data_IF_613050371255
#
_entry.id   IF_613050371255
#
_cell.length_a   1.000
_cell.length_b   1.000
_cell.length_c   1.000
_cell.angle_alpha   90.00
_cell.angle_beta   90.00
_cell.angle_gamma   90.00
#
_symmetry.space_group_name_H-M   'P 1'
#
loop_
_entity.id
_entity.type
_entity.pdbx_description
1 polymer ?
#
# COMPACT_ATOMS: atom_id res chain seq x y z
N UNK A 1 -8.78 14.76 16.95
CA UNK A 1 -6.91 14.71 16.85
C UNK A 1 -6.93 15.95 15.56
N UNK A 2 -6.00 17.29 15.70
CA UNK A 2 -6.27 18.42 15.23
C UNK A 2 -5.62 18.34 14.02
N UNK A 3 -6.63 18.52 13.14
CA UNK A 3 -6.21 19.02 11.74
C UNK A 3 -5.29 19.93 11.74
N UNK A 4 -5.08 20.71 12.31
CA UNK A 4 -4.50 21.59 12.55
C UNK A 4 -2.67 21.40 12.41
N UNK A 5 -2.19 20.17 13.01
CA UNK A 5 -0.95 19.88 13.19
C UNK A 5 -0.67 19.42 11.74
N UNK A 6 -1.48 18.85 10.95
CA UNK A 6 -1.04 18.46 9.84
C UNK A 6 -0.96 19.51 8.57
N UNK A 7 -1.65 20.75 9.15
CA UNK A 7 -1.47 21.69 8.18
C UNK A 7 -0.10 22.17 8.20
N UNK A 8 0.91 22.09 9.04
CA UNK A 8 2.05 22.39 9.21
C UNK A 8 3.37 21.77 8.40
N UNK A 9 2.68 20.61 8.61
CA UNK A 9 3.24 19.20 7.95
C UNK A 9 3.11 19.54 5.92
N UNK A 10 1.72 19.76 6.29
CA UNK A 10 1.40 20.24 4.58
C UNK A 10 2.13 21.53 4.21
N UNK A 11 2.33 22.55 4.59
CA UNK A 11 3.23 24.45 4.10
C UNK A 11 4.66 23.62 4.14
N UNK A 12 5.66 22.51 5.14
CA UNK A 12 6.86 22.19 4.81
C UNK A 12 6.73 21.90 3.50
N UNK A 13 5.86 20.08 3.56
CA UNK A 13 6.21 19.71 2.19
C UNK A 13 6.02 20.56 1.01
N UNK A 14 4.95 21.40 0.36
CA UNK A 14 4.97 22.32 -0.66
C UNK A 14 6.18 23.20 -0.70
N UNK A 15 6.65 23.86 0.42
CA UNK A 15 7.33 24.79 0.58
C UNK A 15 8.74 23.57 -0.39
N UNK A 16 8.69 22.32 0.28
CA UNK A 16 10.17 22.09 0.10
C UNK A 16 10.11 21.36 -1.77
N UNK A 17 8.66 20.93 -2.17
CA UNK A 17 8.57 20.70 -2.83
C UNK A 17 8.50 22.02 -4.47
N UNK A 18 8.32 22.96 -3.80
CA UNK A 18 9.33 23.96 -4.78
C UNK A 18 10.12 24.66 -4.55
N UNK A 19 11.05 24.09 -3.62
CA UNK A 19 12.33 24.93 -3.58
C UNK A 19 13.60 23.87 -4.32
N UNK A 20 13.01 22.46 -4.63
CA UNK A 20 13.84 21.73 -4.91
C UNK A 20 13.77 21.15 -6.65
N UNK A 21 12.60 22.76 -6.79
CA UNK A 21 12.59 22.93 -8.68
C UNK A 21 12.98 24.02 -9.32
N UNK A 22 13.63 24.55 -8.57
CA UNK A 22 14.58 25.91 -8.46
C UNK A 22 15.37 26.64 -10.02
N UNK A 23 14.45 25.86 -10.80
CA UNK A 23 15.06 26.76 -12.41
C UNK A 23 13.51 27.08 -12.93
N UNK A 24 12.57 26.26 -12.64
CA UNK A 24 11.68 26.79 -13.43
C UNK A 24 10.53 27.51 -13.13
N UNK A 25 10.42 27.49 -11.71
CA UNK A 25 8.87 27.87 -11.42
C UNK A 25 9.07 29.14 -10.69
N UNK A 26 10.40 30.16 -10.25
CA UNK A 26 10.47 30.98 -9.28
C UNK A 26 11.34 31.89 -10.35
N UNK A 27 11.14 31.90 -11.52
CA UNK A 27 12.04 32.88 -12.51
C UNK A 27 11.32 33.22 -13.14
N UNK A 28 9.83 34.13 -13.03
CA UNK A 28 9.02 34.70 -14.15
C UNK A 28 9.48 34.64 -15.46
N UNK A 29 8.41 34.09 -16.15
CA UNK A 29 9.39 34.42 -17.43
C UNK A 29 9.02 35.73 -18.09
N UNK A 30 10.00 36.29 -18.72
CA UNK A 30 9.84 37.58 -19.70
C UNK A 30 8.62 37.81 -20.30
N UNK A 31 7.96 36.57 -21.02
CA UNK A 31 6.62 36.38 -22.35
C UNK A 31 5.77 36.21 -21.70
N UNK A 32 5.01 36.65 -19.96
CA UNK A 32 4.14 36.66 -19.31
C UNK A 32 3.91 37.67 -18.48
N UNK A 33 2.77 38.37 -19.34
CA UNK A 33 2.10 39.53 -18.32
C UNK A 33 1.84 39.86 -17.06
N UNK A 34 1.11 38.95 -16.63
CA UNK A 34 0.65 38.31 -14.94
C UNK A 34 0.79 36.96 -14.91
N UNK A 35 1.58 36.11 -14.88
CA UNK A 35 1.08 34.86 -14.27
C UNK A 35 0.95 34.58 -13.17
N UNK A 36 -0.22 33.71 -12.85
CA UNK A 36 -0.75 33.08 -11.73
C UNK A 36 -0.73 31.52 -11.07
N UNK A 37 -0.02 31.60 -10.39
CA UNK A 37 0.07 30.05 -9.75
C UNK A 37 -1.43 30.04 -9.11
N UNK A 38 -2.03 28.30 -9.78
CA UNK A 38 -3.13 28.01 -9.28
C UNK A 38 -2.70 26.35 -8.07
N UNK A 39 -3.63 26.42 -7.44
CA UNK A 39 -3.45 24.62 -6.63
C UNK A 39 -4.49 24.09 -6.37
N UNK A 40 -4.25 22.81 -6.49
CA UNK A 40 -5.50 22.10 -6.68
C UNK A 40 -5.52 20.73 -5.55
N UNK A 41 -6.24 19.82 -4.61
CA UNK A 41 -5.81 18.49 -4.24
C UNK A 41 -6.95 18.27 -5.20
N UNK A 42 -6.76 16.83 -5.11
CA UNK A 42 -7.64 16.11 -5.88
C UNK A 42 -7.43 14.37 -4.73
N UNK A 43 -8.55 13.87 -4.67
CA UNK A 43 -8.10 12.25 -3.54
C UNK A 43 -7.94 11.40 -5.17
N UNK A 44 -7.80 9.98 -4.64
CA UNK A 44 -7.40 9.56 -5.65
C UNK A 44 -8.57 8.40 -6.53
N UNK A 45 -9.60 8.93 -6.61
CA UNK A 45 -11.07 8.87 -6.66
C UNK A 45 -11.17 10.17 -7.98
N UNK A 46 -10.42 11.16 -7.92
CA UNK A 46 -10.02 12.44 -9.21
C UNK A 46 -11.15 13.42 -8.56
N UNK A 47 -11.61 13.23 -6.89
CA UNK A 47 -12.52 14.71 -6.83
C UNK A 47 -11.68 15.56 -5.97
N UNK A 48 -11.81 16.78 -6.55
CA UNK A 48 -11.56 17.90 -5.35
C UNK A 48 -11.69 17.95 -4.26
N UNK A 49 -10.69 18.24 -3.18
CA UNK A 49 -11.07 18.62 -1.46
C UNK A 49 -10.81 19.70 -1.24
N UNK A 50 -9.64 20.56 -2.17
CA UNK A 50 -9.36 21.68 -1.81
C UNK A 50 -9.01 22.57 -3.02
N UNK A 51 -8.65 23.78 -3.21
CA UNK A 51 -8.28 25.02 -4.06
C UNK A 51 -8.22 26.25 -3.79
N UNK A 52 -7.01 26.53 -4.19
CA UNK A 52 -6.72 27.29 -3.95
C UNK A 52 -7.02 28.89 -5.32
N UNK A 53 -7.67 30.00 -5.11
CA UNK A 53 -8.06 30.64 -5.91
C UNK A 53 -6.23 31.60 -6.69
N UNK A 54 -5.87 31.67 -7.98
CA UNK A 54 -5.03 32.31 -8.67
C UNK A 54 -4.19 33.47 -7.52
N UNK A 55 -2.75 32.74 -7.08
CA UNK A 55 -2.01 33.59 -6.45
C UNK A 55 -1.34 34.11 -7.52
N UNK A 56 -0.59 35.66 -7.48
CA UNK A 56 -0.31 36.21 -7.86
C UNK A 56 1.58 35.37 -8.18
N UNK A 57 2.26 35.20 -9.17
CA UNK A 57 3.36 34.73 -8.99
C UNK A 57 4.50 35.22 -8.82
N UNK A 58 5.48 35.00 -7.61
CA UNK A 58 6.22 35.64 -7.11
C UNK A 58 7.34 34.44 -6.64
N UNK A 59 8.81 35.12 -6.49
CA UNK A 59 9.69 34.30 -6.44
C UNK A 59 9.96 33.06 -4.99
N UNK A 60 9.01 33.54 -4.07
CA UNK A 60 8.46 32.30 -3.43
C UNK A 60 7.36 32.62 -2.53
N UNK A 61 6.28 31.52 -3.33
CA UNK A 61 4.67 31.57 -3.10
C UNK A 61 4.48 30.23 -1.76
N UNK A 62 3.91 31.04 -0.90
CA UNK A 62 3.65 30.01 0.70
C UNK A 62 1.80 30.27 0.78
N UNK A 63 1.34 29.08 0.40
CA UNK A 63 -0.17 28.99 0.22
C UNK A 63 -0.66 27.86 1.79
N UNK A 64 -1.94 27.67 1.93
CA UNK A 64 -2.45 26.54 2.60
C UNK A 64 -3.28 26.08 2.40
N UNK A 65 -3.46 24.48 2.23
CA UNK A 65 -4.44 24.21 1.15
C UNK A 65 -5.46 23.01 3.02
N UNK A 66 -6.51 22.78 2.89
CA UNK A 66 -7.23 21.91 4.01
C UNK A 66 -7.88 21.20 3.10
N UNK A 67 -7.80 19.53 3.86
CA UNK A 67 -8.31 18.28 3.18
C UNK A 67 -9.36 18.12 4.80
N UNK A 68 -10.42 18.05 4.63
CA UNK A 68 -11.41 17.85 5.80
C UNK A 68 -10.82 16.16 5.91
N UNK A 69 -11.33 15.68 7.24
CA UNK A 69 -11.20 14.13 7.41
C UNK A 69 -10.67 13.38 6.57
N UNK A 70 -8.54 13.34 6.41
CA UNK A 70 -8.46 12.61 5.01
C UNK A 70 -8.09 11.26 5.64
N UNK A 71 -8.02 10.23 4.79
CA UNK A 71 -7.78 9.04 4.40
C UNK A 71 -6.65 8.88 4.73
N UNK A 72 -6.08 8.50 6.21
CA UNK A 72 -4.65 8.08 6.63
C UNK A 72 -4.13 7.49 5.52
N UNK A 73 -2.54 7.29 5.57
CA UNK A 73 -1.80 6.98 4.78
C UNK A 73 -0.88 5.66 5.92
N UNK A 74 -0.65 4.54 5.54
CA UNK A 74 -0.01 3.68 5.69
C UNK A 74 0.41 2.53 4.80
N UNK A 75 1.54 1.86 5.38
CA UNK A 75 2.12 0.67 4.42
C UNK A 75 1.14 -0.23 3.96
N UNK A 76 0.14 -0.99 4.83
CA UNK A 76 -0.36 -1.28 4.28
C UNK A 76 -1.80 -1.00 2.89
N UNK A 77 -2.34 0.15 3.54
CA UNK A 77 -3.11 0.75 2.52
C UNK A 77 -2.89 2.25 2.04
N UNK A 78 -1.97 2.47 1.31
CA UNK A 78 -0.95 3.85 1.17
C UNK A 78 -1.48 4.48 0.07
N UNK A 79 -3.44 5.37 0.64
CA UNK A 79 -3.95 6.21 -0.12
C UNK A 79 -2.78 7.21 -0.15
N UNK A 80 -2.95 7.93 -1.62
CA UNK A 80 -2.58 8.90 -1.76
C UNK A 80 -3.18 10.12 -2.39
N UNK A 81 -3.36 11.14 -1.91
CA UNK A 81 -3.80 12.59 -2.70
C UNK A 81 -3.21 12.62 -4.02
N UNK A 82 -3.39 13.94 -4.81
CA UNK A 82 -2.48 14.40 -6.16
C UNK A 82 -2.64 15.89 -5.47
N UNK A 83 -1.66 16.94 -5.53
CA UNK A 83 -1.64 18.26 -5.34
C UNK A 83 -1.17 18.27 -7.12
N UNK A 84 -2.09 19.26 -7.45
CA UNK A 84 -2.04 19.80 -8.98
C UNK A 84 -1.67 21.44 -8.90
N UNK A 85 -0.46 21.57 -9.09
CA UNK A 85 -0.14 22.77 -9.20
C UNK A 85 -0.19 23.28 -11.23
N UNK A 86 -0.60 24.65 -11.44
CA UNK A 86 -0.60 24.60 -12.60
C UNK A 86 -0.22 26.69 -12.82
N UNK A 87 0.40 26.35 -13.70
CA UNK A 87 1.06 28.56 -13.83
C UNK A 87 0.09 28.39 -14.96
N UNK A 88 -0.74 29.70 -14.84
CA UNK A 88 -1.78 30.47 -15.57
C UNK A 88 -1.86 31.70 -16.18
N UNK A 89 -1.14 31.85 -17.48
CA UNK A 89 -1.62 33.37 -18.14
C UNK A 89 -2.34 33.72 -18.64
N UNK A 90 -2.98 34.90 -17.89
CA UNK A 90 -4.17 35.52 -18.02
C UNK A 90 -5.18 34.19 -17.34
N UNK A 91 -6.51 34.72 -17.97
CA UNK A 91 -7.85 33.66 -17.27
C UNK A 91 -8.01 32.02 -17.93
N UNK A 92 -7.42 32.02 -18.82
CA UNK A 92 -7.15 30.56 -19.62
C UNK A 92 -6.53 29.90 -20.49
N UNK A 93 -5.54 29.71 -19.92
CA UNK A 93 -4.11 29.28 -20.45
C UNK A 93 -3.50 28.93 -19.61
N UNK A 94 -3.28 27.33 -19.56
CA UNK A 94 -1.80 26.47 -18.54
C UNK A 94 -1.06 26.36 -19.57
N UNK A 95 0.62 27.06 -19.08
CA UNK A 95 1.73 27.08 -19.52
C UNK A 95 2.60 25.92 -18.78
N UNK A 96 2.35 25.94 -17.49
CA UNK A 96 2.77 24.72 -17.09
C UNK A 96 1.87 23.70 -15.89
N UNK A 97 1.90 22.54 -15.84
CA UNK A 97 0.98 21.63 -15.23
C UNK A 97 1.92 20.29 -14.19
N UNK A 98 2.04 20.74 -13.03
CA UNK A 98 2.67 19.47 -12.56
C UNK A 98 1.68 19.00 -11.29
N UNK A 99 1.87 17.55 -11.34
CA UNK A 99 1.28 17.07 -9.98
C UNK A 99 2.11 15.97 -9.43
N UNK A 100 1.95 16.06 -7.91
CA UNK A 100 2.43 15.90 -6.67
C UNK A 100 1.84 14.99 -5.78
N UNK A 101 2.44 13.42 -5.37
CA UNK A 101 1.45 12.97 -5.00
C UNK A 101 1.74 13.48 -3.04
N UNK A 102 0.65 13.36 -1.89
CA UNK A 102 0.52 13.84 -1.21
C UNK A 102 -0.04 12.23 0.19
N UNK A 103 0.49 12.49 1.30
CA UNK A 103 -0.24 11.96 2.25
C UNK A 103 -0.69 11.78 3.49
N UNK A 104 -1.29 11.79 3.87
CA UNK A 104 -1.61 12.17 5.14
C UNK A 104 -1.23 10.86 6.93
N UNK A 105 -0.52 11.48 7.56
CA UNK A 105 0.14 9.61 8.16
C UNK A 105 0.35 10.68 9.83
N UNK A 106 -0.49 10.13 10.58
CA UNK A 106 0.33 10.90 11.88
C UNK A 106 1.49 9.31 12.73
N UNK A 107 2.34 10.70 13.02
CA UNK A 107 3.51 9.68 13.16
C UNK A 107 3.98 9.79 14.51
N UNK A 108 4.08 8.88 15.49
CA UNK A 108 4.76 9.00 17.18
C UNK A 108 4.91 7.73 17.89
N UNK A 109 5.80 8.32 19.08
CA UNK A 109 6.55 7.12 19.83
C UNK A 109 5.57 7.40 21.11
N UNK A 110 4.76 6.36 21.14
CA UNK A 110 4.29 5.94 22.32
C UNK A 110 4.65 4.78 23.19
N UNK A 111 4.82 5.32 24.61
CA UNK A 111 5.89 4.15 25.40
C UNK A 111 7.07 3.21 24.50
N UNK A 112 7.75 3.71 23.86
CA UNK A 112 8.68 3.52 23.26
C UNK A 112 8.54 2.49 22.00
N UNK A 113 7.18 2.78 21.69
CA UNK A 113 6.41 1.87 20.53
C UNK A 113 6.37 3.10 19.33
N UNK A 114 6.76 2.47 18.05
CA UNK A 114 6.30 3.11 16.82
C UNK A 114 4.87 3.49 16.41
N UNK A 115 4.00 4.22 16.68
CA UNK A 115 2.48 4.36 15.98
C UNK A 115 2.42 5.18 14.80
N UNK A 116 1.52 4.12 13.76
CA UNK A 116 1.03 5.03 13.11
C UNK A 116 -0.07 5.48 12.88
N UNK A 117 -0.97 6.50 12.70
CA UNK A 117 -2.62 6.64 12.84
C UNK A 117 -2.80 6.14 13.87
N UNK A 118 -2.10 6.39 15.40
CA UNK A 118 -2.59 5.91 16.37
C UNK A 118 -2.27 4.52 16.86
N UNK A 119 -1.75 3.68 15.83
CA UNK A 119 -1.55 2.01 16.27
C UNK A 119 -0.29 1.69 16.36
N UNK A 120 0.65 0.67 17.06
CA UNK A 120 2.11 0.60 16.92
C UNK A 120 1.76 -0.47 15.50
N UNK A 121 3.02 -0.42 14.67
CA UNK A 121 3.34 -1.26 13.75
C UNK A 121 4.94 -1.60 14.10
N UNK A 122 5.40 -2.53 13.12
CA UNK A 122 5.99 -3.34 13.12
C UNK A 122 6.83 -3.22 11.56
N UNK A 123 8.05 -2.44 12.16
CA UNK A 123 8.78 -2.78 10.86
C UNK A 123 9.91 -3.87 10.35
N UNK A 124 8.92 -4.02 9.22
CA UNK A 124 9.95 -5.44 8.25
C UNK A 124 10.85 -4.43 7.52
N UNK A 125 12.39 -4.31 7.79
CA UNK A 125 13.13 -3.49 6.98
C UNK A 125 13.75 -4.11 6.47
N UNK A 126 14.21 -3.40 5.14
CA UNK A 126 15.27 -4.08 4.43
C UNK A 126 16.35 -2.90 3.82
N UNK A 127 17.75 -2.82 4.04
CA UNK A 127 18.35 -1.35 2.82
C UNK A 127 18.97 -1.48 1.67
N UNK A 128 18.52 -0.27 1.45
CA UNK A 128 18.66 -0.11 -0.27
C UNK A 128 20.09 -0.37 -0.65
N UNK A 129 20.07 -1.55 -1.52
CA UNK A 129 21.56 -1.40 -2.26
C UNK A 129 22.28 -0.33 -2.44
N UNK A 130 23.23 -0.39 -2.54
CA UNK A 130 24.23 0.63 -3.04
C UNK A 130 24.37 0.75 -5.06
N UNK A 131 24.31 1.75 -5.67
CA UNK A 131 24.75 1.98 -6.74
C UNK A 131 23.36 1.67 -7.61
N UNK A 132 22.35 1.15 -7.44
CA UNK A 132 21.05 1.02 -8.44
C UNK A 132 20.57 2.30 -8.84
N UNK A 133 20.17 1.93 -10.55
CA UNK A 133 19.51 3.40 -10.99
C UNK A 133 18.11 3.19 -10.41
N UNK A 134 17.64 4.45 -10.65
CA UNK A 134 16.03 4.61 -10.67
C UNK A 134 14.99 3.75 -10.82
N UNK A 135 15.10 3.02 -11.96
CA UNK A 135 14.22 1.99 -12.89
C UNK A 135 14.43 0.71 -11.63
N UNK A 136 15.70 0.35 -11.59
CA UNK A 136 16.21 -0.90 -10.01
C UNK A 136 15.88 -0.47 -8.85
N UNK A 137 15.29 0.33 -8.16
CA UNK A 137 15.30 1.32 -7.05
C UNK A 137 13.24 0.41 -7.01
N UNK A 138 12.68 0.84 -8.33
CA UNK A 138 11.10 0.61 -8.80
C UNK A 138 11.40 -0.38 -8.46
N UNK A 139 11.77 -1.83 -8.92
CA UNK A 139 11.72 -3.32 -9.19
C UNK A 139 12.34 -3.23 -7.90
N UNK A 140 13.03 -2.91 -6.59
CA UNK A 140 13.17 -3.16 -5.75
C UNK A 140 12.31 -3.00 -4.77
N UNK A 141 11.63 -1.94 -4.75
CA UNK A 141 10.34 -1.69 -3.49
C UNK A 141 9.02 -3.16 -4.10
N UNK A 142 9.45 -3.25 -5.33
CA UNK A 142 8.02 -3.95 -6.16
C UNK A 142 8.32 -5.40 -5.23
N UNK A 143 9.61 -5.41 -5.22
CA UNK A 143 9.97 -7.29 -4.92
C UNK A 143 10.17 -7.29 -2.90
N UNK A 144 9.59 -6.02 -2.30
CA UNK A 144 10.32 -6.12 -1.35
C UNK A 144 8.65 -6.09 -0.75
N UNK A 145 7.58 -5.40 -1.50
CA UNK A 145 6.45 -5.59 -0.93
C UNK A 145 5.89 -7.31 -1.58
N UNK A 146 6.24 -7.89 -2.40
CA UNK A 146 6.14 -9.14 -2.49
C UNK A 146 6.93 -10.16 -1.82
N UNK A 147 7.64 -9.91 -0.99
CA UNK A 147 8.37 -10.21 0.05
C UNK A 147 7.95 -10.06 1.57
N UNK A 148 6.56 -9.41 1.37
CA UNK A 148 6.06 -8.91 2.68
C UNK A 148 7.06 -7.52 3.19
N UNK A 149 7.85 -6.86 2.70
CA UNK A 149 9.12 -5.87 3.31
C UNK A 149 7.44 -4.84 3.89
N UNK A 150 8.31 -3.99 4.53
CA UNK A 150 7.31 -2.75 4.50
C UNK A 150 7.91 -1.95 4.94
N UNK A 151 9.20 -1.78 5.30
CA UNK A 151 10.39 -0.56 5.17
C UNK A 151 11.50 -0.60 4.63
N UNK A 152 12.26 0.59 4.34
CA UNK A 152 13.52 1.20 3.39
C UNK A 152 14.49 1.72 4.41
N UNK A 153 15.74 1.00 4.72
CA UNK A 153 16.48 1.61 5.77
C UNK A 153 17.16 2.25 4.13
N UNK A 154 17.45 3.67 4.66
CA UNK A 154 18.97 4.25 3.99
C UNK A 154 19.77 5.33 4.52
N UNK A 155 20.87 5.48 4.26
CA UNK A 155 21.73 6.37 4.83
C UNK A 155 21.15 8.11 4.11
N UNK A 156 21.53 8.88 4.96
CA UNK A 156 20.89 10.17 4.44
C UNK A 156 21.39 10.38 3.60
N UNK A 157 22.74 10.66 2.97
CA UNK A 157 23.05 11.34 1.81
C UNK A 157 21.80 10.10 0.51
N UNK A 158 21.39 9.54 0.76
CA UNK A 158 20.37 8.80 -0.51
C UNK A 158 18.96 9.47 -0.40
N UNK A 159 19.13 10.00 0.94
CA UNK A 159 17.30 10.17 0.62
C UNK A 159 17.11 12.21 -0.95
N UNK A 160 15.87 10.99 -1.28
CA UNK A 160 15.58 11.99 -2.57
C UNK A 160 14.08 12.19 -2.37
N UNK A 161 13.55 13.10 -2.63
CA UNK A 161 12.15 13.30 -3.46
C UNK A 161 11.50 12.42 -4.03
N UNK A 162 12.04 11.89 -4.77
CA UNK A 162 11.71 10.80 -5.72
C UNK A 162 12.42 9.24 -4.95
N UNK A 163 12.48 9.23 -4.38
CA UNK A 163 12.63 7.77 -3.44
C UNK A 163 11.70 8.11 -2.41
N UNK A 164 11.04 9.16 -1.32
CA UNK A 164 10.10 9.09 -0.67
C UNK A 164 9.01 9.10 -1.39
N UNK A 165 8.67 9.45 -2.47
CA UNK A 165 7.64 9.77 -3.36
C UNK A 165 7.25 7.83 -4.17
N UNK A 166 8.19 7.55 -4.12
CA UNK A 166 8.24 6.07 -4.54
C UNK A 166 7.92 5.47 -3.34
N UNK A 167 8.35 5.56 -2.11
CA UNK A 167 8.20 4.69 -0.71
C UNK A 167 6.54 4.85 -0.77
N UNK A 168 5.93 5.72 -0.76
CA UNK A 168 4.81 6.78 -0.53
C UNK A 168 3.91 5.63 -1.31
N UNK A 169 3.29 5.91 -2.57
CA UNK A 169 3.13 5.07 -3.49
C UNK A 169 3.34 3.61 -3.72
N UNK A 170 4.25 3.48 -3.37
CA UNK A 170 4.64 1.81 -2.70
C UNK A 170 4.00 1.41 -1.27
N UNK A 171 3.49 1.94 -0.82
CA UNK A 171 3.14 1.66 0.67
C UNK A 171 4.44 0.85 1.42
N UNK A 172 5.78 2.10 1.54
CA UNK A 172 6.90 1.33 2.05
C UNK A 172 7.82 2.74 3.17
N UNK A 173 7.40 2.00 4.53
CA UNK A 173 8.02 3.53 5.56
C UNK A 173 9.37 3.34 5.12
N UNK A 174 9.87 5.17 4.80
CA UNK A 174 11.66 5.04 4.53
C UNK A 174 11.73 6.01 5.83
N UNK A 175 12.90 4.99 6.88
CA UNK A 175 13.67 5.54 7.43
C UNK A 175 15.17 5.67 7.43
N UNK A 176 15.70 7.10 7.99
CA UNK A 176 17.30 6.96 8.06
C UNK A 176 18.04 6.44 8.42
N UNK A 177 19.34 5.70 8.66
CA UNK A 177 20.08 5.05 9.73
C UNK A 177 20.96 6.44 10.60
N UNK A 178 20.53 6.40 11.68
CA UNK A 178 21.17 7.60 12.61
C UNK A 178 20.04 8.50 12.88
N UNK A 179 19.13 8.77 12.58
CA UNK A 179 18.60 9.75 12.60
C UNK A 179 17.13 9.58 13.49
N UNK A 180 16.34 8.34 12.73
CA UNK A 180 15.53 7.35 13.60
C UNK A 180 16.16 6.66 14.51
N UNK A 181 17.19 6.58 15.05
CA UNK A 181 18.36 6.19 15.88
C UNK A 181 16.63 5.42 17.63
N UNK A 182 15.31 5.83 17.80
CA UNK A 182 14.71 5.25 18.81
C UNK A 182 14.29 3.91 18.46
N UNK A 183 13.54 3.68 19.26
CA UNK A 183 12.69 2.11 19.01
C UNK A 183 12.14 1.43 18.34
N UNK A 184 11.82 2.35 17.36
CA UNK A 184 11.13 2.10 16.08
C UNK A 184 12.51 1.25 14.90
N UNK A 185 13.46 2.22 14.95
CA UNK A 185 14.65 1.61 14.14
C UNK A 185 15.43 0.61 14.73
N UNK A 186 15.47 0.53 16.11
CA UNK A 186 16.43 -0.79 16.54
C UNK A 186 15.47 -1.82 16.55
N UNK A 187 14.24 -1.84 16.75
CA UNK A 187 12.70 -2.55 16.32
C UNK A 187 13.19 -3.04 14.20
N UNK A 188 12.85 -2.57 13.87
CA UNK A 188 13.19 -2.74 12.46
C UNK A 188 14.49 -3.62 11.50
N UNK A 189 15.92 -2.80 12.79
CA UNK A 189 16.83 -3.58 12.35
C UNK A 189 16.98 -5.33 12.52
N UNK A 190 16.49 -5.68 13.68
CA UNK A 190 16.15 -6.78 14.37
C UNK A 190 15.41 -8.12 13.51
N UNK A 191 14.30 -7.40 12.74
CA UNK A 191 13.73 -8.05 11.56
C UNK A 191 14.34 -7.97 10.33
N UNK A 192 15.03 -7.38 10.22
CA UNK A 192 16.25 -7.65 9.03
C UNK A 192 16.19 -8.88 8.72
N UNK A 193 16.69 -9.65 9.43
CA UNK A 193 17.46 -10.81 9.28
C UNK A 193 16.21 -12.32 8.76
N UNK A 194 15.22 -11.95 9.37
CA UNK A 194 14.02 -12.68 9.06
C UNK A 194 13.71 -12.79 8.02
N UNK A 195 13.95 -14.09 7.18
CA UNK A 195 13.44 -14.51 5.55
C UNK A 195 11.81 -15.12 6.27
N UNK A 196 10.55 -14.16 5.47
CA UNK A 196 9.18 -14.52 5.29
C UNK A 196 9.28 -15.13 4.32
N UNK A 197 9.34 -16.88 4.27
CA UNK A 197 8.50 -17.23 3.31
C UNK A 197 6.91 -17.67 3.20
N UNK A 198 6.23 -17.06 4.44
CA UNK A 198 5.20 -16.75 4.07
C UNK A 198 4.00 -15.23 4.94
N UNK A 199 3.35 -15.06 4.18
CA UNK A 199 2.76 -13.92 4.81
C UNK A 199 2.34 -13.62 5.94
N UNK A 200 3.35 -12.31 6.90
CA UNK A 200 2.87 -12.46 7.88
C UNK A 200 1.59 -11.92 8.63
N UNK A 201 1.04 -11.30 7.75
CA UNK A 201 0.00 -10.26 8.21
C UNK A 201 -1.31 -11.25 7.65
N UNK A 202 -1.41 -12.52 7.07
CA UNK A 202 -2.37 -12.69 6.62
C UNK A 202 -2.12 -14.43 6.48
N UNK A 203 -3.05 -15.51 7.76
CA UNK A 203 -2.92 -16.49 8.12
C UNK A 203 -4.13 -17.52 7.22
N UNK A 204 -3.83 -18.78 6.32
CA UNK A 204 -5.50 -19.09 6.16
C UNK A 204 -5.07 -20.75 6.57
N UNK A 205 -5.76 -21.86 7.14
CA UNK A 205 -5.60 -22.71 7.71
C UNK A 205 -7.12 -23.19 7.25
N UNK A 206 -7.11 -23.73 5.92
CA UNK A 206 -8.36 -25.15 5.23
C UNK A 206 -8.37 -26.00 6.02
N UNK A 207 -9.87 -26.40 6.07
CA UNK A 207 -10.46 -27.42 7.07
C UNK A 207 -11.69 -27.98 5.80
N UNK A 208 -11.99 -29.04 6.28
CA UNK A 208 -13.03 -29.74 4.98
C UNK A 208 -14.44 -28.94 4.81
N UNK A 209 -14.37 -27.61 5.76
CA UNK A 209 -15.81 -27.12 5.91
C UNK A 209 -15.63 -26.02 5.22
N UNK A 210 -14.41 -25.26 5.28
CA UNK A 210 -14.32 -23.62 5.24
C UNK A 210 -12.72 -23.77 5.37
N UNK A 211 -12.18 -22.19 5.98
CA UNK A 211 -11.19 -21.41 6.16
C UNK A 211 -11.33 -20.83 7.66
N UNK A 212 -10.14 -21.23 8.31
CA UNK A 212 -10.26 -19.90 9.08
C UNK A 212 -9.14 -19.14 8.67
N UNK A 213 -9.64 -17.96 8.73
CA UNK A 213 -8.43 -16.74 8.31
C UNK A 213 -8.10 -15.85 9.56
N UNK A 214 -6.66 -15.63 10.03
CA UNK A 214 -6.38 -15.19 11.13
C UNK A 214 -5.50 -13.89 10.21
N UNK A 215 -6.06 -12.72 10.82
CA UNK A 215 -5.66 -11.04 10.21
C UNK A 215 -4.95 -10.69 11.57
N UNK A 216 -3.30 -10.99 10.98
CA UNK A 216 -2.15 -10.09 11.95
C UNK A 216 -2.25 -8.58 11.50
N UNK A 217 -2.87 -8.14 10.40
CA UNK A 217 -2.47 -6.70 9.95
C UNK A 217 -2.99 -5.47 10.59
N UNK A 218 -2.26 -4.35 10.66
CA UNK A 218 -2.91 -3.58 11.83
C UNK A 218 -3.74 -2.76 11.31
N UNK A 219 -3.93 -2.79 9.92
CA UNK A 219 -5.28 -1.54 9.34
C UNK A 219 -6.19 -2.08 8.53
N UNK A 220 -5.33 -3.04 7.43
CA UNK A 220 -6.54 -4.12 6.54
C UNK A 220 -7.45 -4.79 7.06
N UNK A 221 -8.44 -5.02 6.86
CA UNK A 221 -9.77 -5.48 6.51
C UNK A 221 -9.57 -6.71 5.56
N UNK A 222 -9.64 -8.20 5.76
CA UNK A 222 -9.30 -9.04 4.89
C UNK A 222 -10.55 -8.82 3.28
N UNK A 223 -11.44 -8.43 3.85
CA UNK A 223 -12.97 -7.48 2.80
C UNK A 223 -12.00 -6.63 1.65
N UNK A 224 -10.88 -6.19 1.98
CA UNK A 224 -10.25 -5.64 0.56
C UNK A 224 -9.35 -6.81 -0.36
N UNK A 225 -9.73 -8.15 -0.09
CA UNK A 225 -9.19 -9.35 -0.97
C UNK A 225 -10.33 -10.20 -1.06
N UNK A 226 -10.75 -10.67 -2.44
CA UNK A 226 -11.21 -11.86 -3.07
C UNK A 226 -10.67 -12.81 -1.71
N UNK A 227 -11.43 -13.77 -1.53
CA UNK A 227 -11.55 -15.20 -0.93
C UNK A 227 -11.99 -15.83 -2.09
N UNK A 228 -10.29 -16.65 -2.76
CA UNK A 228 -10.70 -17.64 -4.34
C UNK A 228 -10.47 -18.79 -3.64
N UNK A 229 -11.22 -19.58 -4.35
CA UNK A 229 -11.44 -21.22 -4.16
C UNK A 229 -11.28 -22.07 -5.09
N UNK A 230 -10.50 -23.10 -4.89
CA UNK A 230 -10.61 -23.78 -6.29
C UNK A 230 -10.64 -25.65 -5.61
N UNK A 231 -10.76 -26.53 -6.88
CA UNK A 231 -10.54 -28.00 -6.60
C UNK A 231 -9.73 -28.23 -7.36
N UNK A 232 -8.47 -28.58 -7.52
CA UNK A 232 -7.70 -29.46 -8.40
C UNK A 232 -8.22 -31.09 -8.56
N UNK A 233 -7.86 -31.61 -9.47
CA UNK A 233 -7.69 -33.28 -9.52
C UNK A 233 -6.26 -33.32 -9.42
N UNK A 234 -5.76 -34.93 -9.25
CA UNK A 234 -4.51 -35.39 -9.13
C UNK A 234 -3.61 -34.91 -10.27
N UNK A 235 -4.22 -34.48 -11.30
CA UNK A 235 -2.94 -34.24 -12.62
C UNK A 235 -2.80 -32.29 -12.35
N UNK A 236 -3.78 -31.50 -11.45
CA UNK A 236 -3.76 -30.22 -11.31
C UNK A 236 -4.35 -29.68 -12.30
N UNK A 237 -5.87 -30.55 -12.57
CA UNK A 237 -6.83 -29.83 -13.74
C UNK A 237 -7.88 -29.22 -13.29
N UNK A 238 -8.42 -28.06 -13.23
CA UNK A 238 -9.40 -27.40 -12.17
C UNK A 238 -10.37 -27.84 -12.72
N UNK A 239 -11.21 -28.44 -11.21
CA UNK A 239 -12.52 -29.36 -11.46
C UNK A 239 -13.81 -28.37 -11.20
N UNK A 240 -13.23 -27.01 -10.38
CA UNK A 240 -14.27 -25.89 -9.69
C UNK A 240 -13.42 -24.66 -9.10
N UNK A 241 -13.97 -23.85 -9.45
CA UNK A 241 -13.56 -22.49 -8.82
C UNK A 241 -14.56 -21.67 -8.48
N UNK A 242 -14.28 -20.65 -7.44
CA UNK A 242 -15.40 -19.60 -7.42
C UNK A 242 -14.71 -18.57 -5.67
N UNK A 243 -15.29 -17.31 -6.32
CA UNK A 243 -14.81 -16.62 -5.19
C UNK A 243 -16.08 -15.64 -4.54
N UNK A 244 -15.42 -15.59 -3.05
CA UNK A 244 -16.09 -15.46 -1.55
C UNK A 244 -15.70 -13.80 -1.31
N UNK A 245 -16.71 -12.87 -1.01
CA UNK A 245 -16.43 -11.66 0.01
C UNK A 245 -16.26 -12.14 1.23
N UNK A 246 -14.97 -11.64 2.13
CA UNK A 246 -15.12 -11.70 4.11
C UNK A 246 -14.76 -10.54 4.01
N UNK A 247 -15.62 -10.46 5.83
CA UNK A 247 -14.80 -10.16 6.30
C UNK A 247 -14.22 -10.12 7.95
N UNK A 248 -12.92 -10.01 7.28
CA UNK A 248 -12.17 -10.49 8.89
C UNK A 248 -11.51 -8.89 9.66
N UNK A 249 -11.59 -8.39 10.07
CA UNK A 249 -10.88 -6.84 10.82
C UNK A 249 -9.67 -7.41 10.89
N UNK A 250 -8.91 -6.06 10.97
CA UNK A 250 -7.37 -6.29 11.50
C UNK A 250 -7.08 -6.86 12.81
N UNK A 251 -6.63 -7.38 13.27
CA UNK A 251 -5.94 -8.02 14.41
C UNK A 251 -7.02 -9.51 15.04
N UNK A 252 -8.04 -9.81 14.11
CA UNK A 252 -9.14 -11.04 14.49
C UNK A 252 -8.97 -11.82 13.25
N UNK A 253 -9.96 -13.12 14.12
CA UNK A 253 -9.70 -14.42 13.19
C UNK A 253 -11.19 -14.61 12.99
N UNK A 254 -11.24 -15.42 11.81
CA UNK A 254 -12.87 -15.90 11.61
C UNK A 254 -12.54 -16.77 10.58
N UNK A 255 -13.54 -18.02 11.60
CA UNK A 255 -14.25 -19.24 10.47
C UNK A 255 -15.08 -18.42 9.46
N UNK A 256 -14.73 -18.77 7.91
CA UNK A 256 -15.76 -18.58 7.05
C UNK A 256 -15.90 -20.22 6.26
N UNK A 257 -17.25 -20.42 6.10
CA UNK A 257 -17.92 -21.63 5.23
C UNK A 257 -17.55 -21.41 4.26
N UNK A 258 -17.33 -22.71 3.78
CA UNK A 258 -17.04 -22.02 2.11
C UNK A 258 -17.98 -23.32 1.64
N UNK A 259 -18.85 -23.27 0.96
CA UNK A 259 -19.88 -24.24 -0.12
C UNK A 259 -19.20 -24.89 -0.92
N UNK A 260 -18.64 -26.19 -0.59
CA UNK A 260 -18.04 -26.89 -0.95
C UNK A 260 -18.52 -28.18 -1.52
N UNK A 261 -18.34 -28.60 -3.10
CA UNK A 261 -18.85 -29.21 -3.43
C UNK A 261 -17.98 -30.53 -4.25
N UNK A 262 -17.56 -31.89 -3.40
CA UNK A 262 -16.57 -32.81 -3.50
C UNK A 262 -17.46 -32.82 -5.25
N UNK A 263 -16.10 -32.93 -5.99
CA UNK A 263 -16.07 -33.90 -7.32
C UNK A 263 -17.21 -35.51 -7.33
N UNK A 264 -17.93 -35.57 -8.46
CA UNK A 264 -19.00 -36.63 -8.60
C UNK A 264 -17.84 -37.44 -8.67
N UNK A 265 -16.47 -37.34 -9.33
CA UNK A 265 -15.93 -38.75 -9.73
C UNK A 265 -15.17 -39.39 -8.75
N UNK A 266 -14.70 -40.43 -8.18
CA UNK A 266 -13.66 -40.61 -7.20
C UNK A 266 -12.48 -40.37 -7.76
N UNK A 267 -11.79 -40.07 -6.44
CA UNK A 267 -10.49 -39.38 -6.75
C UNK A 267 -9.71 -38.71 -5.57
N UNK A 268 -8.53 -38.50 -5.70
CA UNK A 268 -7.62 -37.40 -4.65
C UNK A 268 -8.05 -36.07 -5.78
N UNK A 269 -8.15 -35.48 -4.86
CA UNK A 269 -8.42 -33.81 -4.96
C UNK A 269 -7.57 -32.78 -4.36
N UNK A 270 -7.61 -31.67 -4.40
CA UNK A 270 -6.80 -31.08 -3.54
C UNK A 270 -7.54 -29.20 -3.87
N UNK A 271 -8.15 -29.03 -2.51
CA UNK A 271 -8.56 -27.48 -2.14
C UNK A 271 -7.79 -27.13 -1.96
N UNK A 272 -7.82 -26.06 -2.73
CA UNK A 272 -6.86 -24.21 -2.57
C UNK A 272 -7.74 -23.46 -2.11
N UNK A 273 -7.43 -22.55 -0.90
CA UNK A 273 -7.94 -21.42 -0.77
C UNK A 273 -6.94 -20.21 -0.56
N UNK A 274 -7.31 -19.10 -1.43
CA UNK A 274 -6.32 -17.88 -1.32
C UNK A 274 -7.50 -16.54 -1.46
N UNK A 275 -6.36 -15.48 -0.40
CA UNK A 275 -6.81 -14.11 -0.34
C UNK A 275 -6.15 -13.70 -1.92
N UNK A 276 -6.72 -12.71 -2.80
CA UNK A 276 -6.10 -12.46 -4.19
C UNK A 276 -6.73 -10.66 -3.97
N UNK A 277 -5.54 -10.14 -4.58
CA UNK A 277 -5.87 -8.45 -4.54
C UNK A 277 -7.10 -8.30 -5.62
N UNK A 278 -8.35 -7.60 -5.03
CA UNK A 278 -9.07 -7.14 -6.03
C UNK A 278 -9.41 -5.95 -7.16
N UNK A 279 -8.06 -5.39 -7.19
CA UNK A 279 -7.47 -4.56 -7.94
C UNK A 279 -6.36 -4.54 -8.50
N UNK A 280 -5.75 -3.79 -9.25
CA UNK A 280 -4.65 -3.83 -9.56
C UNK A 280 -3.67 -2.78 -8.99
N UNK A 281 -2.40 -2.79 -8.58
CA UNK A 281 -1.89 -1.50 -7.08
C UNK A 281 -0.37 -1.72 -8.21
N UNK A 282 0.81 -0.71 -7.56
CA UNK A 282 1.63 -0.53 -8.28
C UNK A 282 2.54 -1.49 -8.45
N UNK A 283 2.39 -2.79 -7.10
CA UNK A 283 3.30 -3.65 -7.26
C UNK A 283 3.07 -4.85 -7.91
N UNK A 284 1.96 -5.12 -7.63
CA UNK A 284 1.13 -6.41 -8.79
C UNK A 284 -0.08 -6.40 -8.82
N UNK A 285 -0.45 -7.45 -9.78
CA UNK A 285 -1.92 -7.29 -10.35
C UNK A 285 -2.98 -7.58 -9.71
N UNK A 286 -3.94 -7.19 -9.75
CA UNK A 286 -5.39 -8.22 -9.94
C UNK A 286 -5.40 -9.53 -9.88
N UNK A 287 -5.73 -9.78 -8.88
CA UNK A 287 -5.62 -11.82 -8.62
C UNK A 287 -4.26 -12.24 -8.04
N UNK A 288 -3.53 -11.29 -8.04
CA UNK A 288 -2.40 -11.72 -7.26
C UNK A 288 -2.39 -11.81 -5.52
N UNK A 289 -2.26 -13.31 -5.33
CA UNK A 289 -2.03 -14.04 -4.24
C UNK A 289 -1.77 -13.58 -3.11
N UNK A 290 -2.46 -13.31 -2.02
CA UNK A 290 -2.02 -12.79 -0.98
C UNK A 290 -1.19 -13.82 -0.15
N UNK A 291 -2.30 -14.78 0.39
CA UNK A 291 -1.91 -15.74 1.33
C UNK A 291 -3.33 -16.96 0.86
N UNK A 292 -2.00 -18.04 0.62
CA UNK A 292 -2.68 -19.38 0.05
C UNK A 292 -2.68 -20.56 1.32
N UNK A 293 -3.57 -21.56 1.48
CA UNK A 293 -3.62 -22.65 2.09
C UNK A 293 -4.16 -23.25 1.29
N UNK A 294 -3.64 -25.04 1.47
CA UNK A 294 -4.44 -26.20 0.36
C UNK A 294 -4.43 -27.46 1.49
N UNK A 295 -5.61 -28.10 1.07
CA UNK A 295 -5.89 -29.06 1.86
C UNK A 295 -5.89 -30.18 0.80
N UNK A 296 -5.40 -31.67 1.15
CA UNK A 296 -6.00 -33.18 0.58
C UNK A 296 -7.09 -33.44 0.70
N UNK A 297 -7.79 -33.77 -0.21
CA UNK A 297 -9.23 -34.27 0.28
C UNK A 297 -9.69 -35.47 -0.97
N UNK A 298 -10.37 -36.36 -0.57
CA UNK A 298 -10.58 -37.83 -1.21
C UNK A 298 -12.11 -37.72 -1.30
N UNK A 299 -12.76 -38.42 -2.72
CA UNK A 299 -13.97 -38.98 -2.64
C UNK A 299 -14.11 -40.69 -2.68
N UNK A 300 -14.40 -40.79 -1.73
CA UNK A 300 -14.68 -42.85 -1.54
C UNK A 300 -15.72 -43.82 -1.80
N UNK A 301 -16.51 -42.84 -2.63
CA UNK A 301 -17.80 -43.31 -3.16
C UNK A 301 -17.61 -44.56 -3.80
N UNK A 302 -16.69 -44.88 -4.25
CA UNK A 302 -16.74 -46.57 -5.15
C UNK A 302 -16.19 -47.98 -3.76
N UNK A 303 -16.08 -47.54 -2.85
CA UNK A 303 -15.67 -49.00 -1.39
C UNK A 303 -16.73 -49.14 -1.63
N UNK A 304 -18.15 -49.03 -1.61
CA UNK A 304 -19.17 -49.89 -1.11
C UNK A 304 -20.04 -50.85 -2.21
N UNK A 305 -19.96 -50.37 -3.48
CA UNK A 305 -20.51 -51.56 -4.15
C UNK A 305 -19.75 -52.65 -4.75
N UNK A 306 -18.17 -52.79 -4.20
CA UNK A 306 -17.27 -54.12 -4.67
C UNK A 306 -17.54 -54.86 -3.43
N UNK A 307 -18.21 -54.30 -1.89
CA UNK A 307 -17.89 -55.77 -0.65
C UNK A 307 -19.83 -56.23 -1.03
N UNK A 308 -20.92 -56.22 -1.69
CA UNK A 308 -21.94 -56.85 -1.86
C UNK A 308 -21.89 -57.61 -3.47
N UNK A 309 -20.76 -57.91 -3.90
CA UNK A 309 -20.70 -59.21 -4.94
C UNK A 309 -20.26 -60.47 -4.21
#
# INVERSE_FOLDING_TARGET
MCVEKQKADFGVYEKQALENQTGLYLTRPEAYAEPVLCACVMDAEGKEKDRIFPLPLENEISFCMRVEQPKLWNAEDPYCYQLILEILEGENFSHDRRTESLAFCDWKIVGGLTCINGKAVNFRATALPEGKKASEVQQFLRIMKQTYKNTLLINSDKRSSQLERWCREYGIYLLEEGKDADAGWLRARLDMDRENEKNPDFQLQVVQTGVLIENHSTFVNASEYNLHYEILDSSGKKCSENELCTDVPAGTSKFVDIPFQCPAEPGEYRYQVSLCLKRDVIWAPKGYVIASSETKISNLYERLENENQ
#
